data_IF_879497686771
#
_entry.id   IF_879497686771
#
_cell.length_a   1.000
_cell.length_b   1.000
_cell.length_c   1.000
_cell.angle_alpha   90.00
_cell.angle_beta   90.00
_cell.angle_gamma   90.00
#
_symmetry.space_group_name_H-M   'P 1'
#
loop_
_entity.id
_entity.type
_entity.pdbx_description
1 polymer ?
#
# COMPACT_ATOMS: atom_id res chain seq x y z
N UNK A 1 -28.90 -29.65 20.62
CA UNK A 1 -27.38 -28.50 20.03
C UNK A 1 -27.77 -27.31 21.22
N UNK A 2 -25.93 -27.23 21.88
CA UNK A 2 -26.01 -26.10 22.35
C UNK A 2 -25.78 -24.70 21.75
N UNK A 3 -26.50 -23.33 22.30
CA UNK A 3 -26.83 -22.86 21.74
C UNK A 3 -25.34 -22.47 21.27
N UNK A 4 -23.73 -22.63 21.63
CA UNK A 4 -22.83 -22.46 21.39
C UNK A 4 -22.15 -23.53 19.72
N UNK A 5 -23.06 -24.63 19.65
CA UNK A 5 -22.56 -25.72 18.51
C UNK A 5 -23.35 -25.07 17.09
N UNK A 6 -24.69 -24.49 17.84
CA UNK A 6 -25.79 -24.12 16.67
C UNK A 6 -24.91 -22.83 16.02
N UNK A 7 -24.68 -21.92 16.77
CA UNK A 7 -23.81 -20.95 16.40
C UNK A 7 -22.11 -21.35 15.32
N UNK A 8 -21.21 -22.00 16.16
CA UNK A 8 -20.44 -22.34 15.13
C UNK A 8 -20.75 -23.21 14.00
N UNK A 9 -21.64 -24.04 14.06
CA UNK A 9 -21.96 -24.37 12.46
C UNK A 9 -22.64 -23.67 11.68
N UNK A 10 -23.17 -22.14 12.48
CA UNK A 10 -23.78 -21.23 11.30
C UNK A 10 -22.81 -20.11 10.72
N UNK A 11 -21.47 -19.96 11.59
CA UNK A 11 -20.63 -18.97 11.79
C UNK A 11 -19.13 -19.82 11.19
N UNK A 12 -19.32 -21.17 10.84
CA UNK A 12 -17.71 -21.28 10.31
C UNK A 12 -17.05 -21.24 9.37
N UNK A 13 -18.10 -20.51 8.28
CA UNK A 13 -17.39 -20.29 7.29
C UNK A 13 -17.35 -18.84 7.20
N UNK A 14 -17.57 -17.75 7.99
CA UNK A 14 -17.16 -16.57 8.18
C UNK A 14 -15.95 -16.79 9.13
N UNK A 15 -16.05 -17.68 10.24
CA UNK A 15 -14.82 -17.51 10.96
C UNK A 15 -13.56 -17.87 10.04
N UNK A 16 -13.98 -18.94 9.14
CA UNK A 16 -12.88 -19.19 7.99
C UNK A 16 -12.60 -18.18 7.37
N UNK A 17 -13.04 -17.41 6.97
CA UNK A 17 -12.74 -16.10 6.11
C UNK A 17 -12.69 -14.88 6.73
N UNK A 18 -12.54 -14.73 8.36
CA UNK A 18 -11.94 -13.82 8.57
C UNK A 18 -10.57 -14.21 9.19
N UNK A 19 -10.37 -15.67 9.58
CA UNK A 19 -8.57 -16.29 9.70
C UNK A 19 -8.21 -15.75 7.88
N UNK A 20 -8.76 -16.14 7.33
CA UNK A 20 -8.05 -15.55 5.59
C UNK A 20 -7.73 -14.05 5.34
N UNK A 21 -8.59 -12.93 5.66
CA UNK A 21 -8.58 -11.82 5.86
C UNK A 21 -7.64 -10.73 6.88
N UNK A 22 -7.30 -11.56 8.27
CA UNK A 22 -6.12 -11.72 8.88
C UNK A 22 -4.57 -11.92 7.86
N UNK A 23 -4.87 -13.13 6.91
CA UNK A 23 -3.92 -13.48 6.54
C UNK A 23 -3.04 -12.58 4.95
N UNK A 24 -4.56 -11.98 4.56
CA UNK A 24 -4.78 -10.97 3.34
C UNK A 24 -3.84 -9.59 4.13
N UNK A 25 -2.85 -9.73 3.32
CA UNK A 25 -1.91 -8.26 3.30
C UNK A 25 -2.63 -6.87 2.60
N UNK A 26 -1.72 -6.12 2.77
CA UNK A 26 -2.11 -4.67 2.09
C UNK A 26 -3.21 -4.55 0.73
N UNK A 27 -2.76 -5.65 -0.01
CA UNK A 27 -3.06 -5.31 -1.50
C UNK A 27 -4.51 -5.88 -1.40
N UNK A 28 -5.37 -6.08 -0.99
CA UNK A 28 -6.65 -6.41 -0.25
C UNK A 28 -7.41 -5.42 0.34
N UNK A 29 -7.32 -4.31 1.07
CA UNK A 29 -7.59 -3.39 1.41
C UNK A 29 -9.28 -2.68 1.48
N UNK A 30 -9.74 -2.47 -0.11
CA UNK A 30 -10.82 -2.55 0.01
C UNK A 30 -11.93 -3.56 -0.53
N UNK A 31 -11.42 -4.91 -0.53
CA UNK A 31 -12.43 -5.88 0.04
C UNK A 31 -12.15 -6.43 1.50
N UNK A 32 -11.86 -6.10 2.29
CA UNK A 32 -11.38 -5.94 3.48
C UNK A 32 -12.49 -5.41 4.63
N UNK A 33 -12.56 -4.00 3.85
CA UNK A 33 -13.68 -3.14 4.80
C UNK A 33 -15.10 -3.55 5.16
N UNK A 34 -15.00 -3.91 7.03
CA UNK A 34 -16.25 -4.44 7.10
C UNK A 34 -16.68 -5.72 7.31
N UNK A 35 -15.43 -6.64 7.50
CA UNK A 35 -15.41 -7.83 6.93
C UNK A 35 -14.56 -8.55 8.63
N UNK A 36 -14.08 -7.14 9.21
CA UNK A 36 -13.62 -8.05 10.85
C UNK A 36 -15.03 -8.69 11.44
N UNK A 37 -16.03 -8.59 11.73
CA UNK A 37 -16.75 -8.54 12.21
C UNK A 37 -16.82 -10.47 12.59
N UNK A 38 -16.67 -11.27 11.88
CA UNK A 38 -16.90 -12.71 12.16
C UNK A 38 -15.56 -13.11 12.62
N UNK A 39 -14.38 -12.62 13.38
CA UNK A 39 -13.19 -12.84 13.77
C UNK A 39 -13.45 -12.10 15.17
N UNK A 40 -14.15 -11.23 15.66
CA UNK A 40 -14.63 -10.59 16.73
C UNK A 40 -15.58 -11.70 17.56
N UNK A 41 -16.44 -11.68 16.50
CA UNK A 41 -17.45 -12.93 17.33
C UNK A 41 -17.16 -14.15 17.23
N UNK A 42 -15.68 -14.72 16.68
CA UNK A 42 -15.55 -16.01 17.12
C UNK A 42 -14.59 -16.13 18.42
N UNK A 43 -14.20 -15.09 18.53
CA UNK A 43 -13.06 -14.65 19.86
C UNK A 43 -14.05 -14.59 21.15
N UNK A 44 -15.17 -14.23 20.99
CA UNK A 44 -16.42 -13.88 21.80
C UNK A 44 -17.21 -14.70 22.58
N UNK A 45 -17.56 -15.93 21.15
CA UNK A 45 -17.81 -17.32 21.54
C UNK A 45 -16.76 -18.40 22.29
N UNK A 46 -15.87 -17.93 22.09
CA UNK A 46 -14.63 -19.05 22.31
C UNK A 46 -14.37 -18.45 23.65
N UNK A 47 -14.22 -17.60 23.98
CA UNK A 47 -14.18 -16.64 25.60
C UNK A 47 -15.02 -17.56 26.45
N UNK A 48 -16.61 -17.34 25.96
CA UNK A 48 -17.45 -17.58 26.95
C UNK A 48 -17.91 -18.80 27.11
N UNK A 49 -17.30 -20.32 26.00
CA UNK A 49 -17.16 -21.13 25.90
C UNK A 49 -16.58 -21.63 26.87
N UNK A 50 -14.85 -21.16 26.97
CA UNK A 50 -13.60 -21.84 27.73
C UNK A 50 -13.91 -22.01 28.74
N UNK A 51 -14.53 -20.73 29.11
CA UNK A 51 -15.31 -19.98 30.91
C UNK A 51 -16.34 -21.51 31.77
N UNK A 52 -16.91 -21.98 30.60
CA UNK A 52 -18.25 -22.23 30.78
C UNK A 52 -18.48 -23.85 30.94
N UNK A 53 -17.44 -24.09 29.84
CA UNK A 53 -16.78 -25.92 29.68
C UNK A 53 -15.77 -26.05 29.36
N UNK A 54 -14.77 -25.93 30.15
CA UNK A 54 -12.92 -25.73 29.78
C UNK A 54 -12.49 -26.95 28.50
N UNK A 55 -13.27 -28.11 28.62
CA UNK A 55 -13.00 -29.49 28.40
C UNK A 55 -13.84 -30.64 27.47
N UNK A 56 -15.00 -29.27 26.91
CA UNK A 56 -16.02 -29.50 25.88
C UNK A 56 -15.73 -29.70 24.60
N UNK A 57 -16.43 -30.15 23.46
CA UNK A 57 -15.66 -30.63 22.36
C UNK A 57 -16.04 -28.92 21.29
N UNK A 58 -16.64 -28.00 22.05
CA UNK A 58 -17.03 -27.13 21.16
C UNK A 58 -15.65 -26.42 21.55
N UNK A 59 -15.36 -26.26 23.29
CA UNK A 59 -14.11 -25.40 23.69
C UNK A 59 -12.58 -26.18 22.87
N UNK A 60 -12.66 -27.07 22.55
CA UNK A 60 -11.69 -27.79 21.89
C UNK A 60 -11.54 -27.35 20.51
N UNK A 61 -12.50 -27.31 19.64
CA UNK A 61 -12.61 -26.56 18.15
C UNK A 61 -12.35 -25.12 18.19
N UNK A 62 -13.12 -24.62 18.95
CA UNK A 62 -12.86 -22.96 19.35
C UNK A 62 -11.38 -22.72 19.67
N UNK A 63 -10.80 -23.03 20.75
CA UNK A 63 -8.93 -23.38 20.70
C UNK A 63 -7.84 -23.83 19.23
N UNK A 64 -8.95 -24.86 18.46
CA UNK A 64 -8.01 -24.85 16.87
C UNK A 64 -8.15 -23.38 15.83
N UNK A 65 -9.95 -23.16 16.24
CA UNK A 65 -9.61 -21.83 15.50
C UNK A 65 -8.72 -20.67 15.67
N UNK A 66 -8.87 -20.54 17.11
CA UNK A 66 -7.55 -19.42 17.71
C UNK A 66 -6.48 -19.64 17.37
N UNK A 67 -5.94 -20.65 17.49
CA UNK A 67 -4.56 -21.51 16.76
C UNK A 67 -4.43 -21.04 15.75
N UNK A 68 -5.32 -21.55 14.92
CA UNK A 68 -5.28 -20.74 13.28
C UNK A 68 -5.03 -19.32 12.93
N UNK A 69 -5.69 -18.84 13.83
CA UNK A 69 -5.75 -17.11 13.97
C UNK A 69 -4.23 -16.74 14.37
N UNK A 70 -3.57 -17.52 15.57
CA UNK A 70 -2.59 -17.25 16.11
C UNK A 70 -1.16 -17.64 15.06
N UNK A 71 -1.70 -18.40 14.50
CA UNK A 71 -0.98 -19.06 13.02
C UNK A 71 -0.68 -17.92 11.78
N UNK A 72 -1.57 -17.54 11.85
CA UNK A 72 -1.55 -16.46 10.90
C UNK A 72 -0.82 -14.92 11.48
N UNK A 73 -1.08 -14.77 12.79
CA UNK A 73 -0.39 -13.46 13.23
C UNK A 73 1.25 -13.83 14.57
N UNK A 74 1.72 -14.89 14.07
CA UNK A 74 2.78 -15.50 13.97
C UNK A 74 3.75 -14.21 13.14
N UNK A 75 4.89 -14.19 13.99
CA UNK A 75 6.08 -12.57 13.38
C UNK A 75 5.57 -11.39 13.40
N UNK A 76 4.25 -11.61 14.41
CA UNK A 76 4.13 -9.76 14.84
C UNK A 76 4.94 -9.16 15.52
N UNK A 77 5.35 -9.85 16.54
CA UNK A 77 6.29 -9.00 17.37
C UNK A 77 7.57 -8.46 16.59
N UNK A 78 8.07 -8.79 15.73
CA UNK A 78 9.14 -8.24 14.62
C UNK A 78 8.37 -6.89 13.44
N UNK A 79 7.17 -7.71 13.19
CA UNK A 79 6.55 -6.29 12.33
C UNK A 79 5.78 -5.41 13.59
N UNK A 80 5.75 -5.07 14.43
CA UNK A 80 5.22 -4.09 15.27
C UNK A 80 6.68 -4.03 16.28
N UNK A 81 7.32 -4.31 16.38
CA UNK A 81 8.79 -3.72 16.07
C UNK A 81 9.33 -2.88 14.89
N UNK A 82 8.73 -2.72 14.13
CA UNK A 82 8.82 -2.17 12.67
C UNK A 82 8.05 -0.81 12.96
N UNK A 83 6.77 -1.38 13.24
CA UNK A 83 5.78 0.20 13.48
C UNK A 83 6.36 1.30 14.39
N UNK A 84 6.56 0.29 15.93
CA UNK A 84 7.36 0.85 16.73
C UNK A 84 8.39 1.88 16.21
N UNK A 85 9.58 1.30 15.58
CA UNK A 85 10.41 1.98 14.53
C UNK A 85 9.88 3.40 13.84
N UNK A 86 9.03 3.41 13.32
CA UNK A 86 8.34 3.64 12.28
C UNK A 86 7.50 4.91 13.18
N UNK A 87 6.97 4.62 14.20
CA UNK A 87 6.45 5.74 15.11
C UNK A 87 7.37 6.11 15.69
N UNK A 88 8.37 6.13 16.23
CA UNK A 88 9.77 6.44 16.59
C UNK A 88 10.04 7.36 15.75
N UNK A 89 10.20 7.03 14.52
CA UNK A 89 11.18 8.03 13.42
C UNK A 89 10.17 8.99 13.03
N UNK A 90 8.77 8.99 13.32
CA UNK A 90 7.42 9.92 12.82
C UNK A 90 7.41 10.88 14.07
N UNK A 91 8.12 10.82 15.01
CA UNK A 91 8.04 11.63 16.27
C UNK A 91 6.99 12.02 17.02
N UNK A 92 5.99 10.12 16.86
CA UNK A 92 4.85 10.24 17.30
C UNK A 92 5.14 9.18 18.86
N UNK A 93 5.55 10.33 19.68
CA UNK A 93 6.12 10.25 21.09
C UNK A 93 6.23 8.56 21.74
N UNK A 94 7.31 8.79 22.35
CA UNK A 94 7.77 7.25 22.97
C UNK A 94 6.67 6.90 23.83
N UNK A 95 5.30 7.87 23.98
CA UNK A 95 3.85 6.74 25.13
C UNK A 95 3.56 6.15 23.92
N UNK A 96 3.78 6.30 23.13
CA UNK A 96 2.67 5.26 21.89
C UNK A 96 3.81 3.89 21.69
N UNK A 97 5.19 3.78 21.94
CA UNK A 97 5.98 2.63 21.97
C UNK A 97 5.63 1.95 23.05
N UNK A 98 5.34 2.61 24.09
CA UNK A 98 5.41 1.70 25.31
C UNK A 98 3.87 1.20 25.15
N UNK A 99 2.55 1.95 24.55
CA UNK A 99 1.54 1.27 24.50
C UNK A 99 1.38 -0.22 23.43
N UNK A 100 2.02 0.03 22.40
CA UNK A 100 2.29 -1.41 21.60
C UNK A 100 2.52 -2.49 22.02
N UNK A 101 4.18 -2.03 22.64
CA UNK A 101 4.76 -3.48 23.74
C UNK A 101 3.97 -3.94 24.30
N UNK A 102 3.09 -3.14 25.46
CA UNK A 102 1.66 -3.37 26.34
C UNK A 102 0.77 -4.38 25.36
N UNK A 103 0.31 -3.71 24.63
CA UNK A 103 -0.83 -4.49 23.96
C UNK A 103 -0.38 -6.15 23.48
N UNK A 104 0.85 -6.23 23.01
CA UNK A 104 1.35 -7.36 22.67
C UNK A 104 1.29 -8.55 24.00
N UNK A 105 2.09 -7.57 25.02
CA UNK A 105 2.13 -8.30 25.84
C UNK A 105 1.28 -9.33 27.01
N UNK A 106 -0.15 -8.33 26.81
CA UNK A 106 -1.16 -8.36 27.17
C UNK A 106 -2.04 -10.02 26.02
N UNK A 107 -1.84 -9.58 24.79
CA UNK A 107 -1.79 -11.15 24.01
C UNK A 107 -1.05 -12.25 24.25
N UNK A 108 0.07 -12.11 24.50
CA UNK A 108 1.12 -13.15 24.30
C UNK A 108 0.37 -13.96 25.90
N UNK A 109 0.01 -12.92 26.60
CA UNK A 109 -0.35 -13.76 28.13
C UNK A 109 -1.59 -14.63 28.01
N UNK A 110 -2.68 -13.90 27.13
CA UNK A 110 -3.84 -14.20 26.72
C UNK A 110 -3.76 -15.72 25.58
N UNK A 111 -2.91 -16.10 24.78
CA UNK A 111 -2.44 -17.18 24.08
C UNK A 111 -1.88 -17.94 24.85
N UNK A 112 -0.69 -17.84 26.14
CA UNK A 112 -0.32 -18.49 26.77
C UNK A 112 -1.31 -19.18 27.96
N UNK A 113 -2.34 -18.58 27.93
CA UNK A 113 -3.51 -19.18 28.96
C UNK A 113 -4.78 -19.88 27.36
N UNK A 114 -4.82 -19.81 26.42
CA UNK A 114 -5.72 -20.50 25.59
C UNK A 114 -4.85 -21.68 25.29
N UNK A 115 -3.51 -21.70 24.42
CA UNK A 115 -2.93 -23.10 24.42
C UNK A 115 -2.48 -23.89 26.16
N UNK A 116 -3.00 -23.33 27.01
CA UNK A 116 -2.32 -24.33 28.20
C UNK A 116 -3.36 -25.51 28.76
N UNK A 117 -2.75 -26.32 28.72
CA UNK A 117 -3.17 -27.56 29.65
C UNK A 117 -3.89 -27.41 30.47
N UNK A 118 -5.32 -28.75 30.69
CA UNK A 118 -6.06 -28.13 31.60
C UNK A 118 -5.40 -27.79 33.15
N UNK A 119 -4.29 -28.86 33.43
CA UNK A 119 -3.58 -28.84 34.76
C UNK A 119 -2.71 -27.21 34.85
N UNK A 120 -2.72 -26.67 34.24
CA UNK A 120 -2.69 -25.03 34.16
C UNK A 120 -3.49 -24.00 33.59
N UNK A 121 -4.11 -24.18 33.29
CA UNK A 121 -4.95 -23.52 32.81
C UNK A 121 -5.56 -22.00 33.43
N UNK A 122 -5.82 -22.60 35.20
CA UNK A 122 -6.31 -21.24 35.76
C UNK A 122 -4.85 -20.61 36.15
N UNK A 123 -3.81 -20.94 36.35
CA UNK A 123 -2.64 -20.26 36.71
C UNK A 123 -2.38 -19.47 35.47
N UNK A 124 -2.40 -19.95 34.74
CA UNK A 124 -2.41 -19.20 33.39
C UNK A 124 -3.31 -17.84 32.83
N UNK A 125 -4.40 -18.41 32.68
CA UNK A 125 -5.63 -17.32 33.42
C UNK A 125 -5.35 -16.50 34.49
N UNK A 126 -5.08 -16.59 35.56
CA UNK A 126 -4.71 -15.53 36.78
C UNK A 126 -3.69 -14.72 36.32
N UNK A 127 -2.62 -15.52 35.70
CA UNK A 127 -1.71 -14.47 35.27
C UNK A 127 -1.85 -13.44 33.98
N UNK A 128 -2.66 -14.09 33.13
CA UNK A 128 -3.64 -13.27 31.67
C UNK A 128 -3.74 -11.83 32.16
N UNK A 129 -5.02 -12.33 33.66
CA UNK A 129 -5.80 -11.31 34.25
C UNK A 129 -5.10 -9.98 34.80
N UNK A 130 -3.93 -10.87 36.13
CA UNK A 130 -3.02 -10.09 36.70
C UNK A 130 -2.33 -9.02 35.55
N UNK A 131 -2.29 -9.51 34.64
CA UNK A 131 -0.97 -8.50 34.11
C UNK A 131 -1.40 -7.89 32.91
N UNK A 132 -2.82 -8.22 32.28
CA UNK A 132 -3.84 -7.27 31.62
C UNK A 132 -4.26 -6.19 32.43
N UNK A 133 -4.08 -6.22 34.25
CA UNK A 133 -4.43 -5.74 35.03
C UNK A 133 -3.71 -4.39 35.31
N UNK A 134 -2.50 -4.78 34.84
CA UNK A 134 -1.36 -4.08 35.75
C UNK A 134 -0.50 -3.15 33.76
N UNK A 135 -0.91 -3.12 33.07
CA UNK A 135 -0.32 -2.95 31.60
C UNK A 135 -1.63 -1.78 31.36
N UNK A 136 -1.83 -1.17 32.00
CA UNK A 136 -2.89 -0.01 31.51
C UNK A 136 -4.19 -0.51 30.86
N UNK A 137 -4.60 -1.89 30.93
CA UNK A 137 -5.90 -3.06 30.24
C UNK A 137 -5.98 -2.25 28.68
N UNK A 138 -7.64 -1.63 28.63
CA UNK A 138 -7.99 -1.40 27.46
C UNK A 138 -7.64 -0.08 26.91
N UNK A 139 -7.13 0.82 27.65
CA UNK A 139 -6.35 2.38 27.31
C UNK A 139 -5.70 2.39 26.38
N UNK A 140 -5.04 1.31 26.24
CA UNK A 140 -3.74 1.21 25.53
C UNK A 140 -4.32 1.59 23.89
N UNK A 141 -5.21 0.11 23.86
CA UNK A 141 -6.04 0.23 22.57
C UNK A 141 -6.82 1.33 22.24
N UNK A 142 -7.72 1.82 23.01
CA UNK A 142 -8.45 3.31 22.77
C UNK A 142 -7.34 4.33 22.85
N UNK A 143 -6.36 4.51 22.98
CA UNK A 143 -5.30 5.52 22.75
C UNK A 143 -4.73 5.53 21.59
N UNK A 144 -4.74 4.36 21.09
CA UNK A 144 -4.40 3.48 19.53
C UNK A 144 -4.93 4.13 18.92
N UNK A 145 -6.58 4.03 18.68
CA UNK A 145 -7.75 4.23 17.96
C UNK A 145 -7.70 5.59 17.96
N UNK A 146 -7.70 6.37 19.18
CA UNK A 146 -7.44 7.74 19.12
C UNK A 146 -6.79 8.57 18.45
N UNK A 147 -5.87 8.15 18.51
CA UNK A 147 -4.43 8.26 17.62
C UNK A 147 -4.34 8.79 16.32
N UNK A 148 -5.24 7.12 15.98
CA UNK A 148 -5.14 6.79 14.60
C UNK A 148 -6.20 7.68 13.96
N UNK A 149 -7.18 8.23 14.87
CA UNK A 149 -8.28 8.98 14.18
C UNK A 149 -8.01 10.21 13.64
N UNK A 150 -7.20 11.01 15.04
CA UNK A 150 -6.72 12.15 14.44
C UNK A 150 -7.47 12.84 16.48
N UNK A 151 -7.75 11.92 16.80
CA UNK A 151 -8.30 12.38 18.42
C UNK A 151 -7.49 12.36 19.36
N UNK A 152 -6.35 13.06 19.37
CA UNK A 152 -5.27 12.85 20.28
C UNK A 152 -5.00 14.46 20.32
N UNK A 153 -3.74 14.42 21.49
CA UNK A 153 -3.39 15.73 22.35
C UNK A 153 -3.05 16.74 20.87
N UNK A 154 -2.22 15.80 20.14
CA UNK A 154 -1.88 17.14 19.05
C UNK A 154 -2.13 17.36 17.80
N UNK A 155 -3.48 16.40 17.72
CA UNK A 155 -4.67 17.10 16.81
C UNK A 155 -4.27 16.08 15.37
N UNK A 156 -3.02 15.88 15.14
CA UNK A 156 -2.77 15.21 13.75
C UNK A 156 -3.37 13.97 13.94
N UNK A 157 -3.71 13.24 12.95
CA UNK A 157 -4.20 11.94 12.47
C UNK A 157 -2.45 11.61 12.20
N UNK A 158 -2.26 10.04 12.77
CA UNK A 158 -1.55 9.18 12.50
C UNK A 158 -0.97 9.05 11.05
N UNK A 159 -1.89 8.78 10.03
CA UNK A 159 -2.36 8.11 8.94
C UNK A 159 -1.43 9.43 8.10
N UNK A 160 -1.57 10.71 8.50
CA UNK A 160 -1.22 11.99 7.36
C UNK A 160 0.49 12.37 8.20
N UNK A 161 0.29 11.63 9.21
CA UNK A 161 1.94 11.65 9.24
C UNK A 161 2.88 10.62 8.29
N UNK A 162 2.14 9.27 8.26
CA UNK A 162 3.28 8.46 8.07
C UNK A 162 3.26 8.76 6.46
N UNK A 163 1.91 9.13 5.73
CA UNK A 163 1.68 9.66 4.43
C UNK A 163 3.05 10.44 3.90
N UNK A 164 3.28 11.71 4.71
CA UNK A 164 4.38 12.28 4.44
C UNK A 164 5.63 11.88 4.81
N UNK A 165 5.51 11.02 5.82
CA UNK A 165 7.27 10.67 6.51
C UNK A 165 7.46 9.16 5.02
N UNK A 166 6.77 8.79 4.38
CA UNK A 166 6.64 7.58 3.83
C UNK A 166 7.04 8.34 2.09
N UNK A 167 6.92 9.93 1.57
CA UNK A 167 6.30 9.94 0.89
C UNK A 167 5.55 9.83 -0.17
N UNK A 168 4.28 9.16 0.65
CA UNK A 168 3.81 8.97 -0.12
C UNK A 168 3.57 7.58 -1.22
N UNK A 169 4.81 6.44 -0.68
CA UNK A 169 5.09 5.04 -1.12
C UNK A 169 3.71 4.17 -0.63
N UNK A 170 2.99 3.98 -1.90
CA UNK A 170 1.82 3.17 -1.54
C UNK A 170 2.07 1.58 -0.78
N UNK A 171 3.28 1.22 -0.93
CA UNK A 171 3.89 -0.32 -0.51
C UNK A 171 3.82 0.44 0.83
N UNK A 172 4.98 1.05 0.61
CA UNK A 172 5.40 1.43 2.61
C UNK A 172 4.08 1.73 3.26
N UNK A 173 3.03 2.23 3.07
CA UNK A 173 1.93 2.86 3.74
C UNK A 173 0.77 1.70 3.56
N UNK A 174 0.75 1.08 2.88
CA UNK A 174 0.29 -0.73 2.95
C UNK A 174 0.90 -1.28 3.30
N UNK A 175 2.17 -1.15 3.54
CA UNK A 175 2.71 -1.98 4.64
C UNK A 175 2.56 -1.87 6.01
N UNK A 176 2.58 -0.45 6.34
CA UNK A 176 2.24 0.25 7.54
C UNK A 176 0.94 -0.47 8.34
N UNK A 177 -0.28 -0.46 7.55
CA UNK A 177 -1.51 -0.38 7.65
C UNK A 177 -1.94 -2.12 7.94
N UNK A 178 -1.20 -3.05 7.28
CA UNK A 178 -1.45 -4.24 7.49
C UNK A 178 -0.63 -4.30 8.89
N UNK A 179 0.40 -4.18 9.43
CA UNK A 179 0.63 -4.27 10.65
C UNK A 179 0.11 -3.67 11.55
N UNK A 180 -0.76 -2.38 11.50
CA UNK A 180 -1.18 -1.88 12.14
C UNK A 180 -2.45 -2.50 12.66
N UNK A 181 -3.01 -3.05 11.37
CA UNK A 181 -3.99 -3.42 11.47
C UNK A 181 -4.38 -4.75 12.45
N UNK A 182 -3.19 -5.62 12.73
CA UNK A 182 -2.45 -6.58 13.47
C UNK A 182 -2.24 -6.50 14.61
N UNK A 183 -2.09 -5.23 14.70
CA UNK A 183 -1.96 -4.56 16.58
C UNK A 183 -3.34 -4.38 16.91
N UNK A 184 -4.41 -3.49 16.21
CA UNK A 184 -5.62 -3.46 16.75
C UNK A 184 -5.92 -5.07 17.33
N UNK A 185 -6.03 -5.98 16.38
CA UNK A 185 -6.55 -7.11 16.06
C UNK A 185 -5.98 -8.08 17.81
N UNK A 186 -4.82 -8.07 17.73
CA UNK A 186 -4.37 -8.61 19.25
C UNK A 186 -4.78 -7.85 20.70
N UNK A 187 -4.77 -6.17 20.34
CA UNK A 187 -5.37 -5.78 21.08
C UNK A 187 -6.75 -5.83 21.55
N UNK A 188 -7.75 -6.15 20.52
CA UNK A 188 -8.95 -6.34 20.78
C UNK A 188 -9.36 -7.78 21.26
N UNK A 189 -8.51 -8.70 21.14
CA UNK A 189 -8.40 -10.02 21.71
C UNK A 189 -8.07 -9.68 22.82
N UNK A 190 -7.42 -9.22 23.34
CA UNK A 190 -7.04 -9.15 24.58
C UNK A 190 -8.09 -8.45 26.18
N UNK A 191 -8.52 -7.56 25.23
CA UNK A 191 -9.20 -6.89 25.94
C UNK A 191 -10.64 -8.08 25.94
N UNK A 192 -11.65 -8.06 24.76
CA UNK A 192 -12.60 -9.82 24.97
C UNK A 192 -12.20 -10.14 25.66
N UNK A 193 -10.90 -11.01 25.40
CA UNK A 193 -10.68 -12.19 26.56
C UNK A 193 -10.74 -11.61 27.96
N UNK A 194 -10.21 -10.31 28.29
CA UNK A 194 -10.26 -10.33 29.52
C UNK A 194 -11.89 -10.00 30.62
N UNK A 195 -12.59 -9.10 29.62
CA UNK A 195 -13.64 -8.79 29.67
C UNK A 195 -14.01 -10.12 29.89
N UNK A 196 -14.61 -11.27 29.25
CA UNK A 196 -14.89 -12.07 28.97
C UNK A 196 -14.42 -12.87 30.29
N UNK A 197 -13.02 -13.05 30.63
CA UNK A 197 -12.54 -14.21 31.94
C UNK A 197 -12.94 -13.55 32.46
N UNK A 198 -13.28 -11.95 33.36
CA UNK A 198 -13.81 -11.32 34.57
C UNK A 198 -15.10 -11.05 34.50
N UNK A 199 -16.01 -11.08 33.80
CA UNK A 199 -17.39 -10.33 33.66
C UNK A 199 -17.90 -11.80 33.45
N UNK A 200 -17.31 -12.92 33.35
CA UNK A 200 -18.27 -14.18 32.24
C UNK A 200 -18.90 -13.66 31.05
N UNK A 201 -19.37 -12.69 30.38
CA UNK A 201 -19.56 -12.38 29.18
C UNK A 201 -18.93 -11.61 28.73
N UNK A 202 -18.81 -11.31 27.24
CA UNK A 202 -18.50 -9.64 26.80
C UNK A 202 -19.77 -8.96 25.94
N UNK A 203 -19.83 -7.67 26.66
CA UNK A 203 -21.18 -6.83 26.27
C UNK A 203 -21.17 -6.82 24.82
N UNK A 204 -22.60 -6.62 24.02
CA UNK A 204 -22.83 -6.36 23.13
C UNK A 204 -22.47 -5.08 22.51
N UNK A 205 -22.34 -4.30 22.98
CA UNK A 205 -22.02 -2.84 23.29
C UNK A 205 -20.20 -2.68 22.88
N UNK A 206 -19.47 -3.52 23.70
CA UNK A 206 -18.16 -3.36 23.50
C UNK A 206 -17.68 -4.14 22.03
N UNK A 207 -18.87 -5.24 21.42
CA UNK A 207 -17.95 -5.89 20.03
C UNK A 207 -18.78 -4.94 19.64
N UNK A 208 -19.58 -4.18 19.11
CA UNK A 208 -19.99 -3.43 18.64
C UNK A 208 -19.75 -2.03 17.99
N UNK A 209 -18.81 -2.30 19.67
CA UNK A 209 -17.79 -0.62 19.26
C UNK A 209 -16.50 -0.71 18.91
N UNK A 210 -15.95 -2.14 18.91
CA UNK A 210 -14.83 -2.06 18.03
C UNK A 210 -14.86 -2.87 16.35
N UNK A 211 -15.93 -3.72 16.44
CA UNK A 211 -16.77 -3.72 15.08
C UNK A 211 -16.69 -2.03 14.53
N UNK A 212 -17.54 -1.42 14.71
CA UNK A 212 -17.53 0.02 13.85
C UNK A 212 -16.31 1.02 13.85
N UNK A 213 -15.54 0.68 15.01
CA UNK A 213 -13.92 1.17 15.16
C UNK A 213 -12.95 0.64 13.72
N UNK A 214 -13.24 -0.84 13.55
CA UNK A 214 -12.50 -1.02 12.74
C UNK A 214 -12.62 -0.93 11.26
N UNK A 215 -14.12 -0.47 11.20
CA UNK A 215 -14.34 -0.72 9.44
C UNK A 215 -14.06 1.29 9.72
N UNK A 216 -14.26 2.14 10.64
CA UNK A 216 -13.16 3.42 10.68
C UNK A 216 -11.72 3.01 10.01
N UNK A 217 -10.98 2.56 10.60
CA UNK A 217 -9.50 2.24 10.62
C UNK A 217 -9.56 1.80 8.99
N UNK A 218 -10.19 0.93 8.82
CA UNK A 218 -10.04 0.21 7.36
C UNK A 218 -10.39 1.27 6.43
N UNK A 219 -10.87 1.98 6.34
CA UNK A 219 -11.61 2.78 5.56
C UNK A 219 -10.88 3.89 5.08
N UNK A 220 -9.98 4.46 6.05
CA UNK A 220 -9.20 5.45 6.41
C UNK A 220 -7.49 4.76 5.82
N UNK A 221 -7.28 3.27 5.97
CA UNK A 221 -6.29 3.16 5.27
C UNK A 221 -6.35 2.87 3.96
N UNK A 222 -7.69 2.36 4.08
CA UNK A 222 -7.87 2.84 2.32
C UNK A 222 -7.69 3.84 1.44
N UNK A 223 -8.50 4.73 2.09
CA UNK A 223 -8.21 6.18 1.59
C UNK A 223 -6.66 6.79 1.73
N UNK A 224 -5.97 6.77 2.50
CA UNK A 224 -4.18 7.08 2.54
C UNK A 224 -3.80 6.22 1.38
N UNK A 225 -4.43 5.19 1.15
CA UNK A 225 -3.81 4.03 0.24
C UNK A 225 -4.17 4.49 -1.14
N UNK A 226 -5.42 4.93 -1.72
CA UNK A 226 -6.26 5.18 -2.53
C UNK A 226 -5.32 6.80 -3.01
N UNK A 227 -4.89 7.44 -1.99
CA UNK A 227 -4.48 8.95 -2.03
C UNK A 227 -3.02 9.03 -2.49
N UNK A 228 -2.04 7.79 -2.53
CA UNK A 228 -1.20 7.23 -2.86
C UNK A 228 -0.95 6.93 -4.35
N UNK A 229 -1.73 6.30 -5.12
CA UNK A 229 -2.40 5.75 -5.83
C UNK A 229 -2.63 6.97 -6.74
N UNK A 230 -3.92 7.43 -6.50
CA UNK A 230 -4.81 8.72 -7.33
C UNK A 230 -3.61 10.13 -7.68
N UNK A 231 -2.54 10.04 -6.35
CA UNK A 231 -1.72 11.22 -6.84
C UNK A 231 -0.09 11.05 -7.26
N UNK A 232 -0.01 9.56 -7.44
CA UNK A 232 1.33 8.93 -7.97
C UNK A 232 1.82 9.51 -8.78
N UNK A 233 1.32 10.38 -10.47
CA UNK A 233 1.99 11.21 -11.18
C UNK A 233 2.28 12.31 -10.26
N UNK A 234 1.94 13.13 -9.60
CA UNK A 234 2.60 14.52 -9.18
C UNK A 234 3.84 14.24 -8.43
N UNK A 235 3.08 12.97 -7.88
CA UNK A 235 4.72 12.50 -6.72
C UNK A 235 5.59 12.32 -7.65
N UNK A 236 5.41 11.44 -8.65
CA UNK A 236 6.62 10.60 -9.34
C UNK A 236 7.37 11.85 -9.94
N UNK A 237 6.97 13.00 -10.57
CA UNK A 237 7.38 14.03 -11.14
C UNK A 237 8.10 15.17 -9.67
N UNK A 238 7.85 15.04 -8.65
CA UNK A 238 8.44 15.75 -7.66
C UNK A 238 9.97 14.96 -6.78
N UNK A 239 9.46 13.40 -6.96
CA UNK A 239 10.67 12.38 -7.03
C UNK A 239 11.57 12.32 -7.94
N UNK A 240 11.61 12.53 -9.52
CA UNK A 240 12.55 12.70 -10.51
C UNK A 240 13.21 14.08 -9.85
N UNK A 241 12.61 15.31 -9.48
CA UNK A 241 13.24 16.54 -9.64
C UNK A 241 14.11 16.47 -8.09
N UNK A 242 13.75 15.85 -6.96
CA UNK A 242 14.71 15.23 -6.07
C UNK A 242 15.64 14.82 -6.89
N UNK A 243 15.69 13.56 -7.23
CA UNK A 243 16.92 12.36 -7.31
C UNK A 243 18.01 13.59 -8.24
N UNK A 244 17.26 14.69 -9.70
CA UNK A 244 18.17 15.47 -10.12
C UNK A 244 19.00 16.51 -9.00
N UNK A 245 18.99 16.45 -7.69
CA UNK A 245 19.33 16.79 -6.92
C UNK A 245 20.49 16.32 -6.19
N UNK A 246 20.62 14.69 -5.89
CA UNK A 246 21.82 13.63 -6.05
C UNK A 246 22.71 13.58 -7.08
N UNK A 247 22.38 13.91 -8.34
CA UNK A 247 23.36 13.13 -9.30
C UNK A 247 22.89 14.71 -10.48
N UNK A 248 23.92 15.11 -10.70
CA UNK A 248 24.50 15.65 -12.16
C UNK A 248 23.55 14.92 -13.23
N UNK A 249 22.78 15.89 -13.84
CA UNK A 249 22.09 15.01 -15.25
C UNK A 249 23.38 14.91 -16.32
N UNK A 250 22.98 13.68 -17.12
CA UNK A 250 23.64 13.54 -18.49
C UNK A 250 22.96 12.71 -19.86
N UNK A 251 23.11 12.95 -20.45
CA UNK A 251 22.59 12.43 -21.59
C UNK A 251 23.24 10.80 -22.28
N UNK A 252 22.95 9.95 -21.01
CA UNK A 252 23.57 8.94 -21.17
C UNK A 252 22.67 7.60 -20.79
N UNK A 253 22.96 6.30 -20.70
CA UNK A 253 22.56 4.80 -20.60
C UNK A 253 22.23 5.18 -18.92
N UNK A 254 23.69 5.41 -18.26
CA UNK A 254 23.02 5.30 -17.15
C UNK A 254 22.48 5.84 -15.91
N UNK A 255 22.64 7.19 -16.47
CA UNK A 255 21.88 8.27 -16.02
C UNK A 255 19.99 8.07 -15.97
N UNK A 256 20.03 7.39 -17.88
CA UNK A 256 18.42 7.57 -17.69
C UNK A 256 17.93 6.58 -17.07
N UNK A 257 18.68 4.95 -16.94
CA UNK A 257 18.38 4.27 -15.88
C UNK A 257 18.50 4.20 -14.25
N UNK A 258 18.96 4.96 -14.17
CA UNK A 258 19.13 5.68 -12.44
C UNK A 258 17.69 6.49 -12.71
N UNK A 259 16.94 6.99 -13.12
CA UNK A 259 15.94 7.42 -13.35
C UNK A 259 14.65 6.22 -13.12
N UNK A 260 14.72 5.58 -13.87
CA UNK A 260 13.79 4.44 -14.49
C UNK A 260 13.74 3.44 -12.76
N UNK A 261 14.93 2.86 -12.62
CA UNK A 261 15.08 2.36 -11.13
C UNK A 261 14.47 2.98 -10.29
N UNK A 262 14.89 4.41 -10.30
CA UNK A 262 14.43 5.12 -9.13
C UNK A 262 12.62 5.17 -9.10
N UNK A 263 11.26 4.76 -10.22
CA UNK A 263 10.57 4.95 -10.36
C UNK A 263 10.16 3.74 -10.25
N UNK A 264 10.74 2.53 -10.83
CA UNK A 264 10.14 1.42 -10.63
C UNK A 264 9.72 0.92 -9.58
N UNK A 265 11.19 1.33 -8.37
CA UNK A 265 11.54 0.97 -7.43
C UNK A 265 10.12 1.26 -6.40
N UNK A 266 9.74 2.45 -6.25
CA UNK A 266 8.33 3.38 -5.82
C UNK A 266 7.16 2.84 -6.17
N UNK A 267 7.15 2.62 -7.45
CA UNK A 267 5.89 2.80 -8.22
C UNK A 267 5.91 1.28 -9.17
N UNK A 268 5.66 0.38 -8.52
CA UNK A 268 5.86 -1.01 -9.36
C UNK A 268 5.01 -1.70 -9.61
N UNK A 269 3.58 -1.21 -9.57
CA UNK A 269 2.25 -1.46 -10.45
C UNK A 269 2.32 -0.15 -11.67
N UNK A 270 3.16 0.50 -12.14
CA UNK A 270 3.61 1.40 -13.12
C UNK A 270 4.05 1.13 -14.16
N UNK A 271 4.23 1.28 -15.30
CA UNK A 271 5.02 0.73 -16.87
C UNK A 271 5.26 2.52 -16.88
N UNK A 272 6.69 2.36 -17.33
CA UNK A 272 7.74 3.76 -17.38
C UNK A 272 8.31 3.91 -18.47
N UNK A 273 8.30 5.22 -19.26
CA UNK A 273 9.26 5.05 -20.54
C UNK A 273 9.84 6.51 -19.66
N UNK A 274 11.18 6.43 -19.89
CA UNK A 274 11.81 7.39 -19.74
C UNK A 274 12.89 7.97 -20.78
N UNK A 275 13.08 9.57 -21.14
CA UNK A 275 13.74 9.97 -22.36
C UNK A 275 14.33 11.13 -21.95
N UNK A 276 15.94 11.10 -21.93
CA UNK A 276 16.53 11.95 -21.75
C UNK A 276 17.46 12.48 -22.66
N UNK A 277 17.54 14.16 -23.08
CA UNK A 277 17.98 14.49 -24.34
C UNK A 277 18.55 16.23 -24.36
N UNK A 278 19.58 16.42 -24.76
CA UNK A 278 20.08 17.58 -24.63
C UNK A 278 18.91 19.06 -25.18
N UNK A 279 18.29 19.74 -24.52
CA UNK A 279 17.43 20.87 -24.63
C UNK A 279 18.71 21.78 -25.75
N UNK A 280 19.69 22.13 -25.22
CA UNK A 280 20.63 22.77 -26.09
C UNK A 280 21.44 22.03 -26.56
N UNK A 281 22.37 22.29 -28.20
CA UNK A 281 23.39 21.83 -28.77
C UNK A 281 23.91 23.06 -29.36
N UNK A 282 25.14 22.22 -30.67
CA UNK A 282 25.56 22.92 -31.76
C UNK A 282 24.40 23.97 -32.22
N UNK A 283 24.52 25.16 -32.91
CA UNK A 283 23.70 26.11 -33.34
C UNK A 283 23.34 25.24 -34.23
N UNK A 284 23.91 24.74 -35.28
CA UNK A 284 23.12 24.66 -36.86
C UNK A 284 21.97 22.73 -37.00
N UNK A 285 22.70 22.21 -35.57
CA UNK A 285 21.64 21.63 -35.14
C UNK A 285 20.07 21.72 -34.79
N UNK A 286 20.53 22.73 -34.06
CA UNK A 286 19.11 22.93 -33.30
C UNK A 286 18.07 23.97 -34.06
N UNK A 287 19.10 24.50 -34.99
CA UNK A 287 18.10 25.33 -36.33
C UNK A 287 17.57 23.88 -37.08
N UNK A 288 18.01 23.23 -37.54
CA UNK A 288 17.40 21.89 -37.97
C UNK A 288 16.08 21.43 -37.05
N UNK A 289 16.37 21.43 -35.79
CA UNK A 289 15.48 20.46 -35.20
C UNK A 289 14.07 21.64 -34.75
N UNK A 290 14.41 22.96 -35.31
CA UNK A 290 12.97 23.88 -35.20
C UNK A 290 13.30 23.89 -33.54
N UNK A 291 12.49 25.27 -33.27
CA UNK A 291 11.61 25.69 -31.90
C UNK A 291 10.93 24.49 -30.81
N UNK A 292 10.16 23.80 -31.76
CA UNK A 292 9.13 22.22 -30.89
C UNK A 292 9.51 21.25 -31.81
N UNK A 293 10.98 21.45 -31.26
CA UNK A 293 11.72 19.95 -31.53
C UNK A 293 11.39 18.76 -31.10
N UNK A 294 10.04 18.74 -29.94
CA UNK A 294 9.75 17.81 -29.62
C UNK A 294 8.26 17.81 -28.89
N UNK A 295 7.67 16.58 -28.70
CA UNK A 295 5.83 16.92 -28.60
C UNK A 295 5.71 15.94 -28.07
N UNK A 296 4.20 15.87 -27.16
CA UNK A 296 3.48 14.97 -26.92
C UNK A 296 2.27 14.98 -27.75
N UNK A 297 1.17 14.09 -27.70
CA UNK A 297 -0.21 13.99 -27.92
C UNK A 297 -0.47 12.81 -27.48
N UNK A 298 -2.15 12.45 -27.11
CA UNK A 298 -2.65 11.35 -26.42
C UNK A 298 -2.44 11.37 -24.78
N UNK A 299 -3.44 11.55 -24.20
CA UNK A 299 -4.04 11.22 -22.15
C UNK A 299 -2.75 12.53 -21.57
N UNK A 300 -2.75 12.55 -20.73
CA UNK A 300 -1.77 13.45 -19.90
C UNK A 300 -1.18 12.50 -18.83
N UNK A 301 -0.99 11.06 -19.17
CA UNK A 301 -0.15 10.47 -18.63
C UNK A 301 1.65 10.56 -19.14
N UNK A 302 2.33 11.57 -18.66
CA UNK A 302 3.47 12.10 -18.80
C UNK A 302 3.68 13.64 -18.17
N UNK A 303 5.16 13.77 -17.54
CA UNK A 303 5.69 15.03 -17.42
C UNK A 303 6.80 15.24 -18.28
N UNK A 304 7.49 16.74 -18.23
CA UNK A 304 8.76 16.97 -19.01
C UNK A 304 9.50 17.87 -17.73
N UNK A 305 10.69 17.92 -17.63
CA UNK A 305 11.53 19.00 -17.04
C UNK A 305 12.96 19.13 -17.86
N UNK A 306 12.94 20.48 -17.34
CA UNK A 306 14.15 21.24 -17.64
C UNK A 306 15.22 21.38 -16.50
N UNK A 307 16.49 20.61 -16.90
CA UNK A 307 17.29 20.72 -15.85
C UNK A 307 18.59 21.89 -15.79
N UNK A 308 19.23 22.26 -15.34
CA UNK A 308 19.66 23.64 -15.26
C UNK A 308 21.52 23.77 -15.87
N UNK A 309 21.74 22.77 -16.47
CA UNK A 309 22.27 21.96 -17.65
C UNK A 309 21.50 22.07 -18.92
N UNK A 310 20.40 22.12 -19.20
CA UNK A 310 19.69 22.20 -20.72
C UNK A 310 20.16 20.76 -21.04
N UNK A 311 19.51 20.02 -20.42
CA UNK A 311 18.73 18.75 -20.19
C UNK A 311 17.75 18.34 -19.97
N UNK A 312 16.59 17.59 -20.92
CA UNK A 312 15.12 17.35 -20.91
C UNK A 312 14.98 16.08 -20.54
N UNK A 313 14.54 15.88 -19.74
CA UNK A 313 13.69 14.57 -19.24
C UNK A 313 12.39 14.65 -19.50
N UNK A 314 11.35 13.23 -19.90
CA UNK A 314 10.17 13.37 -20.35
C UNK A 314 9.72 11.99 -20.08
N UNK A 315 9.44 11.95 -19.12
CA UNK A 315 8.61 10.90 -18.51
C UNK A 315 7.32 10.36 -19.08
N UNK A 316 6.77 8.92 -19.62
CA UNK A 316 5.48 8.88 -19.57
C UNK A 316 5.64 7.24 -19.22
N UNK A 317 3.81 7.13 -18.54
CA UNK A 317 3.35 6.02 -17.96
C UNK A 317 2.27 5.59 -18.18
N UNK A 318 1.96 3.90 -17.69
CA UNK A 318 0.51 3.76 -17.78
C UNK A 318 0.59 2.36 -16.55
N UNK A 319 -0.57 2.84 -15.71
CA UNK A 319 -0.78 1.45 -14.47
C UNK A 319 -1.57 0.49 -15.66
N UNK A 320 -1.86 0.00 -16.85
CA UNK A 320 -2.80 -0.57 -17.67
C UNK A 320 -2.15 -0.52 -18.77
N UNK A 321 -0.98 -1.14 -19.38
CA UNK A 321 -0.26 -1.53 -20.25
C UNK A 321 -0.95 -2.44 -21.42
N UNK A 322 -1.31 -1.52 -22.77
CA UNK A 322 -2.46 -2.83 -23.37
C UNK A 322 -1.21 -2.98 -24.99
N UNK A 323 -1.53 -4.13 -25.40
CA UNK A 323 -0.57 -4.72 -26.28
C UNK A 323 -0.84 -3.93 -27.97
N UNK A 324 0.20 -3.67 -28.34
CA UNK A 324 0.26 -2.18 -29.32
C UNK A 324 -0.02 -3.20 -30.81
N UNK A 325 -0.77 -2.79 -31.97
CA UNK A 325 -0.50 -3.19 -33.38
C UNK A 325 0.35 -2.17 -33.77
N UNK A 326 1.61 -3.29 -33.77
CA UNK A 326 2.96 -2.12 -34.06
C UNK A 326 2.74 -2.37 -35.97
N UNK A 327 2.24 -3.23 -36.57
CA UNK A 327 2.04 -3.59 -37.77
C UNK A 327 1.34 -1.62 -38.56
N UNK A 328 -0.03 -1.48 -37.23
CA UNK A 328 -0.64 -0.10 -37.73
C UNK A 328 0.07 1.09 -37.95
N UNK A 329 0.47 1.19 -36.50
CA UNK A 329 1.90 1.94 -35.89
C UNK A 329 2.74 2.05 -37.05
N UNK A 330 3.31 1.14 -37.99
CA UNK A 330 4.35 1.91 -39.03
C UNK A 330 3.28 2.04 -40.19
N UNK A 331 2.87 1.47 -40.47
CA UNK A 331 1.41 2.05 -41.79
C UNK A 331 0.91 3.26 -41.64
N UNK A 332 0.77 3.68 -40.36
CA UNK A 332 0.62 5.11 -39.88
C UNK A 332 1.80 5.91 -39.73
N UNK A 333 2.96 5.94 -39.85
CA UNK A 333 4.08 6.68 -39.65
C UNK A 333 4.43 6.52 -41.51
N UNK A 334 4.39 5.67 -41.84
CA UNK A 334 4.65 6.00 -43.44
C UNK A 334 3.57 6.64 -44.14
N UNK A 335 1.97 6.40 -43.70
CA UNK A 335 1.48 7.39 -44.32
C UNK A 335 1.43 9.04 -43.99
N UNK A 336 1.33 9.29 -42.98
CA UNK A 336 1.47 10.65 -42.71
C UNK A 336 2.80 10.81 -42.49
N UNK A 337 3.79 10.34 -43.03
CA UNK A 337 5.35 10.86 -43.41
C UNK A 337 5.98 11.96 -42.57
N UNK A 338 5.24 12.05 -41.24
CA UNK A 338 5.78 12.87 -40.17
C UNK A 338 6.22 14.81 -40.43
N UNK A 339 5.46 14.78 -41.41
CA UNK A 339 5.17 16.36 -41.59
C UNK A 339 4.90 17.49 -39.98
N UNK A 340 5.28 18.57 -40.42
CA UNK A 340 5.07 19.48 -39.28
C UNK A 340 6.58 19.83 -38.31
N UNK A 341 6.21 19.89 -37.00
CA UNK A 341 7.15 20.38 -35.95
C UNK A 341 6.78 19.09 -35.38
N UNK A 342 7.52 18.75 -34.16
CA UNK A 342 7.04 17.24 -33.23
C UNK A 342 5.69 17.62 -32.58
N UNK A 343 5.48 18.28 -32.20
CA UNK A 343 4.08 18.27 -31.69
C UNK A 343 3.11 17.92 -32.51
N UNK A 344 3.31 18.68 -34.15
CA UNK A 344 1.93 18.29 -35.32
C UNK A 344 2.37 17.09 -35.17
N UNK A 345 3.51 16.23 -35.65
CA UNK A 345 3.60 14.74 -35.85
C UNK A 345 3.23 13.56 -34.55
N UNK A 346 2.75 14.50 -32.93
CA UNK A 346 2.33 13.57 -31.73
C UNK A 346 1.02 13.56 -31.85
N UNK A 347 0.55 14.82 -32.19
CA UNK A 347 -1.21 14.67 -32.57
C UNK A 347 -2.06 14.64 -33.38
N UNK A 348 -1.10 14.67 -34.87
CA UNK A 348 -1.50 13.91 -35.89
C UNK A 348 -1.18 12.30 -34.98
N UNK A 349 -0.48 11.38 -34.83
CA UNK A 349 -0.09 9.58 -34.90
C UNK A 349 -1.67 9.41 -33.83
N UNK A 350 -1.91 10.64 -32.35
CA UNK A 350 -2.49 10.18 -31.83
C UNK A 350 -4.00 10.48 -32.13
N UNK A 351 -4.44 11.07 -33.28
CA UNK A 351 -5.53 10.81 -34.10
C UNK A 351 -6.01 9.65 -35.09
N UNK A 352 -4.73 8.92 -35.39
CA UNK A 352 -4.89 7.60 -35.93
C UNK A 352 -5.11 6.59 -35.18
N UNK A 353 -4.09 6.61 -34.21
CA UNK A 353 -3.94 5.93 -33.23
C UNK A 353 -4.83 6.28 -31.76
N UNK A 354 -6.33 6.12 -31.73
CA UNK A 354 -6.65 6.50 -30.65
C UNK A 354 -6.34 5.36 -29.18
N UNK A 355 -6.62 6.21 -28.30
CA UNK A 355 -6.09 5.74 -26.30
C UNK A 355 -4.63 5.53 -27.24
N UNK A 356 -3.96 5.95 -27.48
CA UNK A 356 -2.44 6.10 -27.44
C UNK A 356 -1.80 7.10 -27.18
N UNK A 357 -0.64 7.44 -25.97
CA UNK A 357 0.24 8.65 -25.96
C UNK A 357 1.30 7.84 -26.54
N UNK A 358 1.36 9.44 -27.72
CA UNK A 358 2.61 9.70 -28.41
C UNK A 358 3.50 10.36 -27.66
N UNK A 359 5.06 10.49 -28.16
CA UNK A 359 5.78 11.14 -27.70
C UNK A 359 7.01 11.47 -29.05
N UNK A 360 6.99 12.07 -29.44
CA UNK A 360 8.20 12.80 -30.61
C UNK A 360 9.55 13.49 -29.98
N UNK A 361 10.16 13.06 -30.93
CA UNK A 361 11.67 14.22 -30.61
C UNK A 361 12.09 13.88 -31.93
N UNK A 362 12.73 15.32 -32.07
CA UNK A 362 13.38 15.67 -33.46
C UNK A 362 14.74 14.57 -33.37
N UNK A 363 14.84 14.03 -34.92
CA UNK A 363 16.17 12.74 -35.12
C UNK A 363 17.71 13.48 -34.97
N UNK A 364 17.21 15.20 -34.77
CA UNK A 364 18.22 15.72 -34.77
C UNK A 364 19.14 15.59 -33.26
N UNK A 365 18.54 15.68 -32.24
CA UNK A 365 18.66 15.47 -30.58
C UNK A 365 18.79 14.35 -30.59
N UNK A 366 20.34 13.78 -30.06
CA UNK A 366 20.97 12.77 -29.12
C UNK A 366 19.72 12.79 -27.97
N UNK A 367 18.84 11.44 -28.69
CA UNK A 367 17.97 10.89 -27.37
C UNK A 367 18.42 9.82 -26.64
N UNK A 368 18.34 9.35 -25.64
CA UNK A 368 18.79 7.84 -24.25
C UNK A 368 16.99 7.64 -24.15
N UNK A 369 16.44 6.92 -24.23
CA UNK A 369 15.40 6.22 -24.05
C UNK A 369 15.70 4.97 -23.06
N UNK A 370 14.66 4.62 -22.18
CA UNK A 370 15.04 3.05 -21.32
C UNK A 370 13.48 3.11 -21.05
N UNK A 371 12.93 1.91 -20.56
CA UNK A 371 12.06 1.73 -20.32
C UNK A 371 11.23 0.02 -19.38
N UNK A 372 10.31 0.50 -18.62
CA UNK A 372 10.28 -1.42 -17.86
C UNK A 372 8.69 -2.07 -18.47
N UNK A 373 8.27 -1.54 -20.28
CA UNK A 373 7.33 -1.92 -20.41
C UNK A 373 7.81 -3.44 -21.24
N UNK A 374 6.41 -4.44 -21.06
CA UNK A 374 6.23 -5.47 -22.42
C UNK A 374 6.45 -4.80 -23.28
N UNK A 375 7.50 -5.90 -24.20
CA UNK A 375 7.87 -5.66 -25.69
C UNK A 375 6.58 -5.50 -26.68
N UNK A 376 5.55 -5.93 -26.45
CA UNK A 376 4.35 -5.77 -27.03
C UNK A 376 3.07 -4.80 -27.16
N UNK A 377 3.88 -3.87 -25.42
CA UNK A 377 2.44 -2.76 -25.20
C UNK A 377 3.55 -1.62 -25.14
N UNK A 378 5.06 -1.88 -25.88
CA UNK A 378 5.50 -0.48 -26.49
C UNK A 378 5.90 -0.65 -27.71
N UNK A 379 6.32 0.62 -27.87
CA UNK A 379 6.81 0.97 -29.34
C UNK A 379 7.92 1.95 -29.53
N UNK A 380 9.34 1.66 -29.84
CA UNK A 380 9.87 2.86 -29.49
C UNK A 380 10.83 2.72 -31.03
N UNK A 381 11.03 3.93 -31.51
CA UNK A 381 11.92 3.35 -32.78
C UNK A 381 12.36 4.67 -33.24
N UNK A 382 13.54 4.67 -34.37
CA UNK A 382 14.23 6.09 -34.55
C UNK A 382 13.96 6.01 -35.80
N UNK A 383 12.94 7.05 -37.18
CA UNK A 383 12.38 7.27 -37.99
C UNK A 383 13.30 8.47 -38.48
N UNK A 384 13.09 8.38 -39.96
CA UNK A 384 13.88 9.61 -40.32
C UNK A 384 13.94 10.70 -40.21
N UNK A 385 12.41 11.42 -39.14
CA UNK A 385 12.65 12.55 -38.72
C UNK A 385 12.22 12.51 -37.29
N UNK A 386 12.07 11.76 -36.48
CA UNK A 386 11.65 11.64 -35.32
C UNK A 386 12.32 9.94 -34.79
N UNK A 387 12.13 10.22 -33.40
CA UNK A 387 12.29 8.86 -32.46
C UNK A 387 11.02 8.96 -31.88
N UNK A 388 10.07 8.31 -31.82
CA UNK A 388 8.90 8.01 -31.21
C UNK A 388 9.04 6.59 -30.17
N UNK A 389 7.93 7.05 -29.32
CA UNK A 389 7.64 6.55 -28.48
C UNK A 389 6.20 6.38 -27.98
N UNK A 390 5.69 5.31 -28.17
CA UNK A 390 3.93 4.74 -27.99
C UNK A 390 3.66 3.83 -27.04
N UNK A 391 2.55 4.31 -26.13
CA UNK A 391 2.48 3.44 -25.06
C UNK A 391 0.73 3.71 -25.08
N UNK A 392 0.02 2.42 -25.00
CA UNK A 392 -1.34 2.87 -24.39
C UNK A 392 -1.55 3.90 -23.44
N UNK A 393 -2.46 4.64 -23.49
CA UNK A 393 -2.56 5.89 -22.31
C UNK A 393 -2.84 4.75 -20.82
#
# INVERSE_FOLDING_TARGET
MSRVEEWVLENKDKIEKGVEIMSQGCEILAATVGQFHPILEAVFVASAELLSNPEGNEAKYLAEQFERVNQKLEGIQDEVEKIALELQRTSLNKQNFDREAQMISQYEKFQEFVIAKPKFKEKKKEKFLSHFENTDRDVNLDALYNSFIGENTSGDAMMDTILVTEQRSRRAVEEFCARLKKLFVVGIIAVMGYTALKEGTVGQDMVKKWQDRMEDVEKRMKAAVDECVNNFPAQAKMDVENKLTERQSHVDPEFTKFLLDALVKKYDWVCWSVRVFNHGGIFFWNWLAGKRYHGSGGGINYFDLLTKNKIRIVVSFTANPKPLNKVEIKDQIENERLKGDMISVAESLCKTLPNCLVHAVSRYKRVEEVNNFDPECYYYAVHKRAHLCIHSE
#
